data_IF_828500819519
#
_entry.id   IF_828500819519
#
_cell.length_a   1.000
_cell.length_b   1.000
_cell.length_c   1.000
_cell.angle_alpha   90.00
_cell.angle_beta   90.00
_cell.angle_gamma   90.00
#
_symmetry.space_group_name_H-M   'P 1'
#
loop_
_entity.id
_entity.type
_entity.pdbx_description
1 polymer ?
#
# COMPACT_ATOMS: atom_id res chain seq x y z
N UNK A 1 27.10 22.41 -5.40
CA UNK A 1 26.79 21.06 -6.10
C UNK A 1 25.79 20.12 -6.20
N UNK A 2 24.68 20.20 -7.43
CA UNK A 2 23.79 19.88 -7.39
C UNK A 2 23.47 18.47 -7.58
N UNK A 3 23.69 17.76 -6.41
CA UNK A 3 23.05 16.22 -6.06
C UNK A 3 22.05 15.83 -7.17
N UNK A 4 22.26 14.90 -7.85
CA UNK A 4 21.05 14.08 -8.14
C UNK A 4 20.30 13.67 -7.22
N UNK A 5 19.14 14.17 -7.28
CA UNK A 5 17.91 13.40 -6.50
C UNK A 5 17.51 12.29 -7.23
N UNK A 6 17.23 11.10 -6.42
CA UNK A 6 16.64 9.92 -6.98
C UNK A 6 15.73 9.55 -5.71
N UNK A 7 14.41 8.57 -6.41
CA UNK A 7 13.64 8.49 -5.30
C UNK A 7 13.45 6.68 -5.72
N UNK A 8 13.39 5.72 -4.73
CA UNK A 8 13.01 4.17 -5.05
C UNK A 8 11.40 4.00 -4.14
N UNK A 9 10.72 4.19 -5.31
CA UNK A 9 9.26 3.78 -5.66
C UNK A 9 8.90 2.78 -5.02
N UNK A 10 7.96 2.24 -4.05
CA UNK A 10 7.91 0.53 -3.57
C UNK A 10 6.36 1.05 -4.10
N UNK A 11 6.22 -0.60 -4.05
CA UNK A 11 4.23 -0.68 -4.66
C UNK A 11 3.64 -0.82 -3.13
N UNK A 12 2.58 -0.25 -3.03
CA UNK A 12 2.00 -0.64 -1.44
C UNK A 12 1.47 -1.52 -1.43
N UNK A 13 1.30 -2.58 -0.97
CA UNK A 13 1.07 -3.98 0.00
C UNK A 13 -0.83 -3.57 -0.18
N UNK A 14 -1.22 -2.76 0.77
CA UNK A 14 -2.89 -2.35 1.02
C UNK A 14 -3.42 -3.35 1.11
N UNK A 15 -2.77 -4.33 2.09
CA UNK A 15 -3.88 -5.79 2.27
C UNK A 15 -3.51 -5.81 3.92
N UNK A 16 -4.68 -6.70 4.05
CA UNK A 16 -5.18 -7.14 5.92
C UNK A 16 -5.12 -8.27 6.46
N UNK A 17 -3.76 -8.56 6.61
CA UNK A 17 -3.13 -9.87 7.10
C UNK A 17 -3.85 -10.35 8.33
N UNK A 18 -4.49 -11.83 8.24
CA UNK A 18 -4.74 -11.70 10.14
C UNK A 18 -4.11 -13.14 9.88
N UNK A 19 -3.70 -13.55 11.52
CA UNK A 19 -3.01 -14.68 11.49
C UNK A 19 -3.96 -16.03 11.62
N UNK A 20 -3.35 -16.58 10.96
CA UNK A 20 -4.35 -17.85 10.54
C UNK A 20 -4.52 -18.70 11.83
N UNK A 21 -5.64 -18.87 12.34
CA UNK A 21 -5.78 -19.52 13.31
C UNK A 21 -6.40 -21.64 12.85
N UNK A 22 -6.51 -22.83 13.52
CA UNK A 22 -6.62 -23.67 13.08
C UNK A 22 -8.35 -23.82 12.62
N UNK A 23 -9.31 -23.17 13.25
CA UNK A 23 -10.06 -22.63 13.08
C UNK A 23 -10.38 -22.09 11.24
N UNK A 24 -9.46 -21.47 11.01
CA UNK A 24 -9.39 -20.56 9.48
C UNK A 24 -8.81 -21.85 8.53
N UNK A 25 -7.70 -22.48 8.76
CA UNK A 25 -7.51 -22.82 7.98
C UNK A 25 -8.59 -24.79 7.80
N UNK A 26 -9.75 -24.73 8.35
CA UNK A 26 -11.08 -26.33 8.81
C UNK A 26 -11.92 -25.26 7.45
N UNK A 27 -11.95 -24.09 7.92
CA UNK A 27 -12.91 -23.61 6.78
C UNK A 27 -12.19 -23.04 5.46
N UNK A 28 -11.42 -23.65 5.41
CA UNK A 28 -10.25 -23.11 4.12
C UNK A 28 -10.52 -24.45 2.61
N UNK A 29 -11.39 -25.06 3.12
CA UNK A 29 -11.66 -26.64 2.23
C UNK A 29 -9.74 -26.91 1.38
N UNK A 30 -8.80 -26.28 2.36
CA UNK A 30 -7.45 -27.68 1.98
C UNK A 30 -6.52 -26.28 2.84
N UNK A 31 -6.43 -25.60 2.65
CA UNK A 31 -5.23 -24.61 2.73
C UNK A 31 -4.57 -24.70 4.37
N UNK A 32 -3.20 -25.45 4.45
CA UNK A 32 -2.94 -25.89 5.79
C UNK A 32 -1.98 -24.47 6.39
N UNK A 33 -1.72 -24.08 5.59
CA UNK A 33 -0.07 -23.30 6.35
C UNK A 33 -0.36 -21.67 5.49
N UNK A 34 0.39 -20.72 6.02
CA UNK A 34 0.51 -19.27 5.89
C UNK A 34 -0.56 -18.42 6.33
N UNK A 35 -0.40 -16.69 6.35
CA UNK A 35 -1.24 -15.87 6.93
C UNK A 35 -2.55 -15.82 5.83
N UNK A 36 -3.12 -15.41 6.54
CA UNK A 36 -4.58 -15.19 5.72
C UNK A 36 -4.79 -13.73 5.48
N UNK A 37 -5.20 -13.28 4.44
CA UNK A 37 -5.42 -12.42 3.51
C UNK A 37 -6.93 -12.02 3.54
N UNK A 38 -7.39 -10.90 4.69
CA UNK A 38 -9.03 -10.94 4.80
C UNK A 38 -9.14 -10.05 3.20
N UNK A 39 -9.08 -8.92 3.09
CA UNK A 39 -9.18 -8.15 2.56
C UNK A 39 -7.50 -7.62 1.54
N UNK A 40 -7.83 -7.84 0.06
CA UNK A 40 -7.11 -6.73 -0.64
C UNK A 40 -7.27 -6.03 -1.66
N UNK A 41 -6.62 -4.42 -1.22
CA UNK A 41 -7.46 -3.03 -2.09
C UNK A 41 -7.10 -3.23 -3.46
N UNK A 42 -7.53 -2.94 -4.23
CA UNK A 42 -7.56 -2.76 -5.81
C UNK A 42 -6.11 -1.70 -6.11
N UNK A 43 -5.26 -1.01 -5.58
CA UNK A 43 -4.37 -0.58 -5.86
C UNK A 43 -3.13 -1.20 -5.00
N UNK A 44 -3.53 -2.38 -4.22
CA UNK A 44 -2.20 -3.49 -4.15
C UNK A 44 -1.30 -3.94 -4.96
N UNK A 45 -0.41 -3.98 -5.04
CA UNK A 45 1.12 -5.11 -5.61
C UNK A 45 0.31 -6.43 -5.92
N UNK A 46 -0.75 -6.79 -4.81
CA UNK A 46 -0.79 -8.50 -4.76
C UNK A 46 -2.13 -8.33 -5.91
N UNK A 47 -2.94 -7.37 -5.65
CA UNK A 47 -4.16 -7.39 -6.88
C UNK A 47 -4.09 -7.52 -8.08
N UNK A 48 -2.43 -6.81 -8.49
CA UNK A 48 -2.25 -6.40 -9.69
C UNK A 48 -0.99 -7.76 -10.27
N UNK A 49 -0.84 -8.36 -9.08
CA UNK A 49 0.10 -9.89 -9.68
C UNK A 49 -0.41 -10.49 -10.81
N UNK A 50 0.38 -11.33 -11.21
CA UNK A 50 0.04 -11.77 -12.58
C UNK A 50 -0.07 -13.67 -12.42
N UNK A 51 -1.38 -13.95 -12.27
CA UNK A 51 -2.73 -13.61 -12.14
C UNK A 51 -3.02 -12.80 -10.92
N UNK A 52 -4.04 -12.18 -10.95
CA UNK A 52 -4.24 -11.37 -9.83
C UNK A 52 -4.65 -12.15 -8.63
N UNK A 53 -4.31 -11.71 -7.55
CA UNK A 53 -3.96 -13.00 -5.96
C UNK A 53 -5.98 -12.32 -5.45
N UNK A 54 -6.66 -13.21 -5.02
CA UNK A 54 -8.13 -13.25 -4.73
C UNK A 54 -8.11 -12.80 -3.35
N UNK A 55 -9.02 -12.00 -2.52
CA UNK A 55 -8.64 -11.89 -1.31
C UNK A 55 -9.53 -12.88 -0.64
N UNK A 56 -9.83 -13.25 0.31
CA UNK A 56 -9.87 -14.31 1.42
C UNK A 56 -9.06 -15.48 0.95
N UNK A 57 -7.99 -15.57 1.07
CA UNK A 57 -6.44 -16.14 0.32
C UNK A 57 -5.44 -16.34 1.35
N UNK A 58 -5.19 -17.48 1.55
CA UNK A 58 -3.78 -17.50 2.32
C UNK A 58 -2.42 -17.62 1.39
N UNK A 59 -1.55 -16.63 1.77
CA UNK A 59 -0.44 -16.10 1.22
C UNK A 59 0.52 -17.44 2.01
N UNK A 60 0.99 -18.69 1.37
CA UNK A 60 1.86 -19.49 1.73
C UNK A 60 3.31 -19.95 1.55
N UNK A 61 4.02 -18.94 0.43
CA UNK A 61 5.30 -18.90 0.39
C UNK A 61 5.34 -17.47 -0.31
N UNK A 62 6.84 -17.14 -0.43
CA UNK A 62 7.37 -16.18 -1.06
C UNK A 62 8.92 -16.45 -1.66
N UNK A 63 9.00 -16.58 -3.18
CA UNK A 63 9.69 -17.29 -3.77
C UNK A 63 9.86 -18.80 -3.06
N UNK A 64 11.31 -18.98 -2.53
CA UNK A 64 11.47 -20.65 -1.77
C UNK A 64 11.11 -20.68 -0.30
N UNK A 65 10.50 -19.45 -0.10
CA UNK A 65 10.57 -19.93 1.63
C UNK A 65 8.98 -20.10 1.84
N UNK A 66 8.87 -21.16 2.97
CA UNK A 66 7.57 -21.29 2.85
C UNK A 66 6.89 -20.24 4.16
N UNK A 67 6.20 -19.70 4.38
CA UNK A 67 5.27 -18.52 5.54
C UNK A 67 3.93 -19.71 6.55
N UNK A 68 4.91 -19.38 7.91
CA UNK A 68 3.71 -19.83 8.96
C UNK A 68 2.23 -19.37 9.41
N UNK A 69 1.85 -19.36 10.00
CA UNK A 69 0.55 -18.83 10.08
C UNK A 69 0.63 -17.17 10.77
N UNK A 70 1.78 -17.14 10.77
CA UNK A 70 1.88 -15.34 11.55
C UNK A 70 2.15 -14.64 10.06
N UNK A 71 2.91 -15.53 8.86
CA UNK A 71 3.23 -14.89 7.62
C UNK A 71 4.86 -14.14 7.89
N UNK A 72 5.52 -15.54 8.65
CA UNK A 72 6.73 -15.29 8.86
C UNK A 72 7.31 -16.34 8.02
N UNK A 73 8.29 -15.46 7.48
CA UNK A 73 9.21 -16.84 7.14
C UNK A 73 10.88 -17.02 7.15
N UNK A 74 11.70 -18.25 6.95
CA UNK A 74 12.86 -17.98 7.59
C UNK A 74 13.75 -17.16 6.68
N UNK A 75 14.71 -16.52 6.64
CA UNK A 75 15.86 -15.86 6.16
C UNK A 75 16.53 -16.23 5.81
N UNK A 76 17.04 -16.93 4.19
CA UNK A 76 18.05 -17.36 3.56
C UNK A 76 19.22 -16.90 4.04
N UNK A 77 20.32 -17.66 4.58
CA UNK A 77 21.53 -17.52 5.34
C UNK A 77 21.97 -16.72 6.86
N UNK A 78 20.31 -16.27 7.24
CA UNK A 78 20.44 -15.75 9.10
C UNK A 78 19.64 -16.90 9.49
N UNK A 79 20.53 -18.01 9.99
CA UNK A 79 19.53 -18.99 11.02
C UNK A 79 18.91 -18.40 12.00
N UNK A 80 18.31 -18.88 12.22
CA UNK A 80 17.08 -18.40 13.16
C UNK A 80 16.10 -16.78 13.22
N UNK A 81 16.63 -16.12 12.34
CA UNK A 81 15.68 -15.27 11.75
C UNK A 81 14.72 -14.88 11.10
N UNK A 82 13.48 -14.55 11.28
CA UNK A 82 12.30 -14.87 10.71
C UNK A 82 12.14 -13.39 10.04
N UNK A 83 11.63 -13.03 8.67
CA UNK A 83 10.72 -11.73 8.76
C UNK A 83 9.55 -12.05 8.26
N UNK A 84 8.56 -10.91 7.94
CA UNK A 84 7.40 -11.55 7.95
C UNK A 84 7.20 -11.05 5.72
N UNK A 85 6.19 -11.72 5.67
CA UNK A 85 6.27 -11.76 3.88
C UNK A 85 6.37 -10.61 3.53
N UNK A 86 5.63 -9.57 3.88
CA UNK A 86 6.25 -8.12 3.40
C UNK A 86 7.62 -7.39 3.20
N UNK A 87 8.38 -7.80 4.76
CA UNK A 87 9.54 -7.80 4.51
C UNK A 87 10.20 -8.71 3.42
N UNK A 88 10.27 -9.90 3.69
CA UNK A 88 10.83 -11.16 2.61
C UNK A 88 10.32 -10.27 1.10
N UNK A 89 9.07 -10.04 0.86
CA UNK A 89 8.68 -9.13 -0.82
C UNK A 89 10.34 -8.01 -1.27
N UNK A 90 10.55 -7.25 0.10
CA UNK A 90 11.74 -6.41 -0.43
C UNK A 90 12.64 -7.15 -0.02
N UNK A 91 13.33 -7.02 0.90
CA UNK A 91 14.62 -8.14 0.85
C UNK A 91 15.03 -9.21 -0.18
N UNK A 92 14.93 -10.02 -0.54
CA UNK A 92 14.72 -11.29 -1.30
C UNK A 92 15.22 -10.29 -2.66
N UNK A 93 15.49 -9.52 -3.26
CA UNK A 93 15.94 -9.04 -4.00
C UNK A 93 16.17 -8.02 -3.95
N UNK A 94 17.51 -7.38 -5.12
CA UNK A 94 18.60 -6.79 -5.29
C UNK A 94 18.38 -5.91 -5.89
N UNK A 95 16.76 -5.71 -6.59
CA UNK A 95 16.33 -4.78 -7.51
C UNK A 95 14.41 -4.69 -7.80
N UNK A 96 14.11 -3.34 -7.55
CA UNK A 96 12.60 -3.51 -7.08
C UNK A 96 11.78 -3.89 -8.55
N UNK A 97 12.95 -4.24 -9.42
CA UNK A 97 12.40 -4.53 -11.07
C UNK A 97 12.25 -6.67 -11.06
N UNK A 98 12.62 -6.82 -10.19
CA UNK A 98 13.23 -8.09 -10.16
C UNK A 98 11.51 -8.64 -9.85
N UNK A 99 10.99 -9.57 -10.30
CA UNK A 99 10.02 -10.63 -10.66
C UNK A 99 10.34 -11.72 -9.28
N UNK A 100 9.29 -11.20 -8.05
CA UNK A 100 8.68 -12.09 -7.03
C UNK A 100 7.92 -13.21 -7.63
N UNK A 101 7.99 -14.50 -7.00
CA UNK A 101 7.33 -15.64 -6.78
C UNK A 101 6.04 -15.38 -5.77
N UNK A 102 4.76 -15.45 -5.49
CA UNK A 102 3.88 -15.53 -4.29
C UNK A 102 3.48 -16.71 -4.16
N UNK A 103 2.92 -17.55 -3.52
CA UNK A 103 1.81 -18.55 -3.42
C UNK A 103 1.17 -18.63 -2.23
N UNK A 104 -0.44 -18.30 -2.66
CA UNK A 104 -1.06 -18.44 -2.61
C UNK A 104 -1.72 -19.60 -2.29
N UNK A 105 -3.15 -20.13 -1.52
CA UNK A 105 -3.84 -20.89 -1.20
C UNK A 105 -5.31 -20.59 -1.27
N UNK A 106 -6.57 -20.79 -1.80
CA UNK A 106 -7.42 -20.11 -1.83
C UNK A 106 -8.27 -21.81 -2.20
N UNK A 107 -9.38 -22.04 -1.51
CA UNK A 107 -10.17 -23.52 -1.41
C UNK A 107 -9.81 -24.82 -1.77
N UNK A 108 -8.14 -24.81 -0.98
CA UNK A 108 -7.58 -25.79 -1.20
C UNK A 108 -6.47 -25.66 -2.75
N UNK A 109 -6.98 -24.97 -3.49
CA UNK A 109 -6.12 -24.45 -4.48
C UNK A 109 -4.73 -23.54 -4.65
N UNK A 110 -3.74 -24.13 -4.64
CA UNK A 110 -2.65 -23.40 -4.69
C UNK A 110 -2.21 -22.60 -5.81
N UNK A 111 -2.04 -21.31 -6.23
CA UNK A 111 -1.52 -20.50 -7.23
C UNK A 111 -0.42 -19.57 -7.19
N UNK A 112 0.20 -19.76 -8.13
CA UNK A 112 1.80 -19.39 -8.14
C UNK A 112 1.38 -17.68 -8.93
N UNK A 113 1.70 -16.62 -7.96
CA UNK A 113 1.44 -15.37 -8.86
C UNK A 113 3.06 -14.41 -8.94
N UNK A 114 3.28 -13.89 -10.02
CA UNK A 114 4.57 -13.25 -10.56
C UNK A 114 4.10 -11.90 -10.06
N UNK A 115 4.91 -11.14 -9.48
CA UNK A 115 4.44 -9.64 -9.07
C UNK A 115 6.07 -8.80 -9.03
N UNK A 116 5.97 -7.79 -9.22
CA UNK A 116 7.73 -7.12 -9.05
C UNK A 116 6.98 -6.00 -7.57
N UNK A 117 7.54 -5.74 -6.62
CA UNK A 117 7.78 -4.41 -6.03
C UNK A 117 7.50 -2.59 -6.60
N UNK A 118 8.08 -2.81 -7.95
CA UNK A 118 8.14 -1.41 -8.67
C UNK A 118 7.09 -1.07 -8.63
N UNK A 119 6.68 0.81 -7.93
CA UNK A 119 5.66 1.63 -8.11
C UNK A 119 5.26 1.77 -9.24
N UNK A 120 3.73 1.28 -10.09
CA UNK A 120 3.59 1.40 -11.30
C UNK A 120 2.45 2.63 -11.24
N UNK A 121 1.45 3.07 -12.36
CA UNK A 121 0.83 4.04 -11.93
C UNK A 121 -0.80 3.43 -12.00
N UNK A 122 -0.82 2.01 -11.96
CA UNK A 122 -2.29 1.49 -11.29
C UNK A 122 -2.37 1.22 -9.34
N UNK A 123 -0.89 1.31 -9.14
CA UNK A 123 -1.15 1.54 -7.67
C UNK A 123 -0.58 3.32 -7.04
N UNK A 124 -0.88 3.83 -7.80
CA UNK A 124 -1.08 5.47 -6.97
C UNK A 124 -2.29 5.89 -6.94
N UNK A 125 -2.20 6.24 -5.48
CA UNK A 125 -3.27 6.72 -4.61
C UNK A 125 -3.75 8.25 -5.64
N UNK A 126 -4.96 8.78 -5.17
CA UNK A 126 -5.01 9.98 -5.56
C UNK A 126 -5.14 10.81 -4.47
N UNK A 127 -4.99 10.45 -3.15
CA UNK A 127 -5.04 10.87 -2.48
C UNK A 127 -3.74 10.57 -1.57
N UNK A 128 -2.41 10.90 -1.88
CA UNK A 128 -1.41 10.27 -1.34
C UNK A 128 0.13 11.72 -0.29
N UNK A 129 0.41 10.53 0.27
CA UNK A 129 1.68 11.71 1.38
C UNK A 129 2.91 12.17 0.24
N UNK A 130 2.76 13.56 0.66
CA UNK A 130 3.99 14.11 -0.19
C UNK A 130 5.17 14.25 1.00
N UNK A 131 6.22 14.10 0.36
CA UNK A 131 7.48 13.46 1.17
C UNK A 131 7.64 14.26 1.11
N UNK A 132 8.33 15.05 -0.27
CA UNK A 132 9.33 15.72 -0.62
C UNK A 132 8.85 17.04 -1.44
N UNK A 133 7.84 18.00 -1.26
CA UNK A 133 7.55 19.20 -1.84
C UNK A 133 8.55 19.52 -3.13
N UNK A 134 9.29 19.62 -2.47
CA UNK A 134 10.86 20.44 -3.17
C UNK A 134 10.39 19.82 -4.59
N UNK A 135 10.68 18.74 -4.60
CA UNK A 135 10.75 17.59 -5.99
C UNK A 135 9.72 17.37 -6.64
N UNK A 136 8.84 18.03 -6.15
CA UNK A 136 7.18 17.13 -6.54
C UNK A 136 6.32 18.71 -6.64
N UNK A 137 6.54 19.14 -8.01
CA UNK A 137 6.23 20.56 -8.51
C UNK A 137 4.40 20.48 -8.41
N UNK A 138 4.42 19.33 -9.27
CA UNK A 138 2.86 18.93 -9.22
C UNK A 138 1.75 18.90 -7.59
N UNK A 139 2.55 18.59 -6.67
CA UNK A 139 2.00 18.81 -5.73
C UNK A 139 1.80 20.43 -4.61
N UNK A 140 2.48 21.22 -5.52
CA UNK A 140 2.58 22.33 -5.08
C UNK A 140 1.60 23.06 -6.05
N UNK A 141 1.14 22.63 -6.64
CA UNK A 141 0.10 23.07 -7.75
C UNK A 141 -1.03 23.77 -7.37
N UNK A 142 -1.56 24.77 -7.71
CA UNK A 142 -2.93 25.29 -7.08
C UNK A 142 -3.66 26.25 -8.19
N UNK A 143 -5.00 26.70 -7.83
CA UNK A 143 -5.74 27.88 -8.75
C UNK A 143 -6.19 28.74 -7.23
N UNK A 144 -5.89 29.96 -7.64
CA UNK A 144 -6.66 30.75 -6.89
C UNK A 144 -8.58 31.50 -7.77
N UNK A 145 -9.40 31.50 -7.25
CA UNK A 145 -10.74 32.00 -7.96
C UNK A 145 -11.31 32.44 -6.59
N UNK A 146 -11.87 34.36 -7.22
CA UNK A 146 -13.39 34.85 -6.24
C UNK A 146 -12.03 35.30 -4.71
N UNK A 147 -11.12 34.97 -4.46
CA UNK A 147 -10.73 34.71 -3.02
C UNK A 147 -10.48 33.39 -2.65
N UNK A 148 -10.54 32.16 -3.09
CA UNK A 148 -10.32 31.01 -2.55
C UNK A 148 -9.72 30.22 -3.19
N UNK A 149 -8.53 29.67 -2.80
CA UNK A 149 -7.24 29.13 -3.28
C UNK A 149 -7.67 27.51 -3.12
N UNK A 150 -7.11 25.98 -3.88
CA UNK A 150 -7.53 25.18 -4.21
C UNK A 150 -6.56 24.38 -4.61
N UNK A 151 -6.24 23.34 -4.19
CA UNK A 151 -5.46 22.49 -4.39
C UNK A 151 -5.36 21.27 -4.63
N UNK A 152 -4.66 19.96 -4.88
CA UNK A 152 -5.07 18.36 -4.60
C UNK A 152 -4.62 18.45 -3.27
N UNK A 153 -5.75 17.18 -2.37
CA UNK A 153 -5.54 17.11 -1.16
C UNK A 153 -4.68 16.20 -1.33
N UNK A 154 -3.70 16.26 -0.31
CA UNK A 154 -2.64 15.25 0.35
C UNK A 154 -3.17 14.23 1.78
N UNK A 155 -2.66 13.72 1.99
CA UNK A 155 -2.59 12.94 3.62
C UNK A 155 -1.81 13.84 4.56
N UNK A 156 -0.76 15.42 4.24
CA UNK A 156 -0.16 15.81 5.25
C UNK A 156 -1.52 17.26 5.27
N UNK A 157 -2.30 17.31 4.05
CA UNK A 157 -3.28 18.15 4.35
C UNK A 157 -4.39 17.69 5.28
N UNK A 158 -4.60 16.27 5.18
CA UNK A 158 -5.74 15.65 6.26
C UNK A 158 -5.03 15.61 7.70
N UNK A 159 -3.98 15.20 7.74
CA UNK A 159 -3.27 14.54 8.80
C UNK A 159 -2.99 16.30 9.58
N UNK A 160 -2.80 17.85 8.98
CA UNK A 160 -2.94 18.93 9.53
C UNK A 160 -3.91 19.29 10.27
N UNK A 161 -5.39 18.93 9.83
CA UNK A 161 -7.05 19.23 10.11
C UNK A 161 -6.97 18.38 11.13
N UNK A 162 -7.24 17.09 10.49
CA UNK A 162 -7.04 15.92 11.77
C UNK A 162 -6.42 16.22 13.12
N UNK A 163 -5.40 17.01 13.27
CA UNK A 163 -4.53 17.33 14.65
C UNK A 163 -5.47 18.51 15.27
N UNK A 164 -6.39 19.26 14.53
CA UNK A 164 -6.90 20.56 15.34
C UNK A 164 -7.92 20.27 15.77
N UNK A 165 -8.50 19.27 15.70
CA UNK A 165 -9.50 18.19 16.50
C UNK A 165 -10.48 17.81 15.48
N UNK A 166 -11.48 16.99 15.64
CA UNK A 166 -12.78 16.38 14.97
C UNK A 166 -12.76 17.32 13.49
N UNK A 167 -12.09 16.56 12.54
CA UNK A 167 -12.16 17.12 11.38
C UNK A 167 -13.04 16.01 10.29
N UNK A 168 -14.19 16.90 9.29
CA UNK A 168 -14.87 15.64 8.09
C UNK A 168 -13.90 15.34 7.56
N UNK A 169 -12.46 16.11 7.20
CA UNK A 169 -11.28 15.05 6.42
C UNK A 169 -10.60 13.97 6.86
N UNK A 170 -11.03 13.08 8.37
CA UNK A 170 -10.37 12.59 8.71
C UNK A 170 -10.62 10.86 8.11
N UNK A 171 -11.86 11.02 7.14
CA UNK A 171 -12.41 9.78 6.78
C UNK A 171 -11.18 9.29 5.79
N UNK A 172 -10.38 10.27 4.75
CA UNK A 172 -9.09 9.82 4.13
C UNK A 172 -8.14 9.35 4.60
N UNK A 173 -7.87 9.25 5.62
CA UNK A 173 -6.85 8.37 6.47
C UNK A 173 -7.20 7.09 6.22
N UNK A 174 -8.32 6.21 5.73
CA UNK A 174 -8.63 4.97 5.07
C UNK A 174 -8.42 5.25 3.86
N UNK A 175 -7.28 3.90 3.34
CA UNK A 175 -7.26 3.82 2.04
C UNK A 175 -7.99 3.58 1.26
N UNK A 176 -9.43 3.27 1.87
CA UNK A 176 -10.09 2.80 0.65
C UNK A 176 -11.04 4.17 0.25
N UNK A 177 -10.90 5.48 0.74
CA UNK A 177 -11.02 6.76 0.31
C UNK A 177 -10.03 7.51 -0.53
N UNK A 178 -9.03 7.02 -0.63
CA UNK A 178 -7.88 7.40 -1.37
C UNK A 178 -7.63 7.34 -2.60
N UNK A 179 -8.31 6.27 -3.23
CA UNK A 179 -8.51 6.23 -4.68
C UNK A 179 -8.22 6.97 -5.57
N UNK A 180 -9.15 7.76 -5.54
CA UNK A 180 -9.46 9.16 -6.35
C UNK A 180 -9.12 10.45 -6.02
N UNK A 181 -8.51 11.10 -6.63
CA UNK A 181 -8.26 12.55 -6.42
C UNK A 181 -9.29 13.54 -5.89
N UNK A 182 -8.59 13.99 -4.92
CA UNK A 182 -9.52 15.18 -4.20
C UNK A 182 -9.15 16.69 -4.17
N UNK A 183 -9.90 17.31 -3.90
CA UNK A 183 -9.41 18.81 -3.49
C UNK A 183 -9.96 19.34 -2.72
N UNK A 184 -8.70 20.58 -2.41
CA UNK A 184 -8.92 21.04 -0.62
C UNK A 184 -9.25 22.57 -1.11
N UNK A 185 -9.79 23.57 0.05
CA UNK A 185 -9.44 24.79 -0.18
C UNK A 185 -8.24 24.78 1.10
N UNK A 186 -7.35 25.54 0.62
CA UNK A 186 -5.68 25.72 1.80
C UNK A 186 -6.32 27.12 2.04
N UNK A 187 -7.00 27.80 1.59
CA UNK A 187 -6.52 29.53 1.70
C UNK A 187 -8.07 30.01 1.41
N UNK A 188 -8.65 30.82 2.19
CA UNK A 188 -9.51 31.96 2.06
C UNK A 188 -8.95 33.40 2.17
N UNK A 189 -8.92 34.18 1.20
CA UNK A 189 -8.55 35.39 1.27
C UNK A 189 -9.78 36.32 1.90
N UNK A 190 -8.56 37.37 3.27
CA UNK A 190 -9.32 37.93 3.95
C UNK A 190 -9.99 39.35 3.11
N UNK A 191 -11.33 39.62 3.78
CA UNK A 191 -12.13 40.38 2.87
C UNK A 191 -12.65 40.78 1.76
N UNK A 192 -12.74 39.29 1.75
CA UNK A 192 -13.49 38.72 -0.21
C UNK A 192 -14.89 38.22 -0.05
N UNK A 193 -15.84 37.87 -0.99
CA UNK A 193 -17.16 37.84 -0.61
C UNK A 193 -17.01 36.36 -0.19
N UNK A 194 -15.61 35.34 0.21
CA UNK A 194 -15.77 34.11 0.40
C UNK A 194 -15.00 34.14 1.85
N UNK A 195 -15.09 35.32 2.71
CA UNK A 195 -14.09 35.37 4.25
C UNK A 195 -15.63 35.41 4.93
#
# INVERSE_FOLDING_TARGET
TTHRHAQMLVAPMLAIEVEASESLYKSSNGCTTGVFLSRILPRSVLATADPPMQPRSFVTQVDDIELDSYGMGSVPGFPGERSSFNQLLVMLKNSIDENITVTSCSNGVLTQHALSIRQRPEHLMGVREVTEPHFEEEALDYETFAGITVMQMSLNHVQFFASQGPSPVGRWLLPENQILPQVIVSHVDPGTYAS
#
